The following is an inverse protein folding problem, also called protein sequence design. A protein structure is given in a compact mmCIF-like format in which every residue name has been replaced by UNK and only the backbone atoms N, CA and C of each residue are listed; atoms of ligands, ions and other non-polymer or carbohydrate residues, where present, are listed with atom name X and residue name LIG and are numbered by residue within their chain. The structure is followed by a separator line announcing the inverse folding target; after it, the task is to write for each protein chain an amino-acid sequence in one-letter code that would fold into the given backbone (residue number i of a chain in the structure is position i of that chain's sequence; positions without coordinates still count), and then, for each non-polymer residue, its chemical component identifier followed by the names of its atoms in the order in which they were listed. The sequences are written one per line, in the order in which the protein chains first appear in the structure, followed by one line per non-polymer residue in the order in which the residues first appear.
data_IF_132417632051
#
_entry.id   IF_132417632051
#
_cell.length_a   1.000
_cell.length_b   1.000
_cell.length_c   1.000
_cell.angle_alpha   90.00
_cell.angle_beta   90.00
_cell.angle_gamma   90.00
#
_symmetry.space_group_name_H-M   'P 1'
#
loop_
_entity.id
_entity.type
_entity.pdbx_description
1 polymer ?
#
# COMPACT_ATOMS: atom_id res chain seq x y z
N UNK A 1 7.03 10.56 8.81
CA UNK A 1 6.75 9.33 9.51
C UNK A 1 5.98 8.41 8.15
N UNK A 2 6.83 7.06 8.30
CA UNK A 2 6.19 6.15 7.42
C UNK A 2 5.24 4.87 8.13
N UNK A 3 4.29 5.01 7.44
CA UNK A 3 2.86 4.08 8.17
C UNK A 3 2.94 2.65 7.56
N UNK A 4 2.99 1.75 7.97
CA UNK A 4 1.96 0.54 7.29
C UNK A 4 0.58 0.30 7.16
N UNK A 5 0.03 1.49 6.07
CA UNK A 5 -1.80 1.48 6.28
C UNK A 5 -2.39 0.25 5.86
N UNK A 6 -2.13 -0.88 6.16
CA UNK A 6 -2.61 -2.02 5.97
C UNK A 6 -3.27 -2.54 6.59
N UNK A 7 -3.29 -3.88 6.94
CA UNK A 7 -4.50 -4.35 7.79
C UNK A 7 -3.98 -4.38 9.39
N UNK A 8 -5.40 -3.49 10.36
CA UNK A 8 -5.47 -3.02 11.31
C UNK A 8 -5.26 -4.59 12.12
N UNK A 9 -6.11 -5.88 12.26
CA UNK A 9 -5.73 -6.53 13.28
C UNK A 9 -6.27 -7.54 12.77
N UNK A 10 -6.02 -9.14 13.57
CA UNK A 10 -6.15 -9.99 12.62
C UNK A 10 -8.00 -10.76 12.90
N UNK A 11 -8.38 -9.51 13.54
CA UNK A 11 -9.95 -9.71 13.50
C UNK A 11 -10.29 -9.12 12.45
N UNK A 12 -9.97 -8.44 11.76
CA UNK A 12 -10.01 -7.78 9.97
C UNK A 12 -9.85 -8.66 9.03
N UNK A 13 -9.32 -9.71 9.74
CA UNK A 13 -9.25 -10.91 8.25
C UNK A 13 -10.63 -11.29 7.76
N UNK A 14 -11.38 -11.10 6.87
CA UNK A 14 -12.65 -11.64 7.02
C UNK A 14 -11.83 -12.57 5.07
N UNK A 15 -12.15 -13.92 5.66
CA UNK A 15 -11.99 -15.30 4.25
C UNK A 15 -13.18 -15.21 3.93
N UNK A 16 -13.95 -14.32 3.00
CA UNK A 16 -15.18 -14.86 2.50
C UNK A 16 -15.22 -14.75 1.25
N UNK A 17 -15.96 -15.86 0.79
CA UNK A 17 -16.40 -15.91 -0.93
C UNK A 17 -17.63 -14.88 -1.35
N UNK A 18 -16.61 -13.67 -1.55
CA UNK A 18 -17.30 -12.77 -2.17
C UNK A 18 -16.93 -12.98 -3.75
N UNK A 19 -18.52 -12.92 -4.25
CA UNK A 19 -18.59 -12.93 -5.92
C UNK A 19 -17.91 -14.51 -6.44
N UNK A 20 -17.52 -15.28 -5.66
CA UNK A 20 -17.01 -16.75 -6.23
C UNK A 20 -15.38 -16.65 -6.42
N UNK A 21 -14.78 -15.37 -5.60
CA UNK A 21 -13.15 -15.56 -5.20
C UNK A 21 -13.26 -15.41 -3.34
N UNK A 22 -12.16 -15.84 -3.04
CA UNK A 22 -11.73 -15.92 -2.14
C UNK A 22 -11.01 -14.75 -1.79
N UNK A 23 -12.02 -13.91 -0.95
CA UNK A 23 -11.20 -12.11 -1.13
C UNK A 23 -10.66 -12.66 0.39
N UNK A 24 -9.52 -11.71 0.36
CA UNK A 24 -8.67 -12.18 2.04
C UNK A 24 -9.15 -11.09 3.00
N UNK A 25 -9.44 -9.79 2.54
CA UNK A 25 -9.37 -8.21 3.49
C UNK A 25 -10.34 -7.66 2.86
N UNK A 26 -10.98 -7.35 3.85
CA UNK A 26 -12.24 -5.88 3.64
C UNK A 26 -10.88 -5.08 4.45
N UNK A 27 -10.91 -3.85 4.28
CA UNK A 27 -10.21 -2.66 4.57
C UNK A 27 -10.92 -2.16 5.36
N UNK A 28 -10.61 -1.99 6.58
CA UNK A 28 -11.24 -1.13 7.94
C UNK A 28 -9.85 0.62 8.24
N UNK A 29 -10.85 1.21 7.87
CA UNK A 29 -10.14 2.90 8.81
C UNK A 29 -9.73 2.29 9.95
N UNK A 30 -8.62 2.54 10.37
CA UNK A 30 -8.33 2.68 11.75
C UNK A 30 -7.15 2.95 11.98
N UNK A 31 -6.63 4.04 13.55
CA UNK A 31 -5.67 4.93 13.89
C UNK A 31 -5.97 6.39 13.24
N UNK A 32 -5.86 7.00 11.86
CA UNK A 32 -6.22 8.08 11.46
C UNK A 32 -6.40 9.19 12.62
N UNK A 33 -7.59 8.68 12.91
CA UNK A 33 -8.27 9.91 13.93
C UNK A 33 -6.84 9.76 15.30
N UNK A 34 -6.42 8.83 15.90
CA UNK A 34 -5.23 8.89 16.57
C UNK A 34 -4.09 9.71 16.04
N UNK A 35 -3.47 9.38 15.47
CA UNK A 35 -2.21 10.28 14.61
C UNK A 35 -2.64 11.65 14.26
N UNK A 36 -3.80 12.18 14.14
CA UNK A 36 -4.56 13.31 14.08
C UNK A 36 -4.14 13.96 15.70
N UNK A 37 -5.14 13.48 16.59
CA UNK A 37 -5.05 13.96 17.79
C UNK A 37 -4.29 13.50 18.87
N UNK A 38 -3.36 12.96 18.61
CA UNK A 38 -2.00 12.52 19.43
C UNK A 38 -1.01 13.02 18.74
N UNK A 39 -0.99 12.60 17.95
CA UNK A 39 0.50 13.44 17.46
C UNK A 39 0.61 14.75 16.41
N UNK A 40 -0.55 15.23 16.48
CA UNK A 40 -0.94 16.43 15.24
C UNK A 40 -0.63 16.21 13.63
N UNK A 41 -1.04 14.55 12.63
CA UNK A 41 -0.64 14.36 11.91
C UNK A 41 -1.87 15.09 10.90
N UNK A 42 -1.79 16.27 10.07
CA UNK A 42 -2.63 16.64 9.44
C UNK A 42 -2.99 16.73 8.27
N UNK A 43 -2.13 15.90 7.70
CA UNK A 43 -2.23 15.25 6.16
C UNK A 43 -1.38 13.96 6.17
N UNK A 44 -1.79 13.06 4.90
CA UNK A 44 -0.76 12.50 4.84
C UNK A 44 -0.55 12.39 3.01
N UNK A 45 0.60 12.87 2.87
CA UNK A 45 1.18 13.41 1.71
C UNK A 45 1.60 11.85 0.33
N UNK A 46 2.43 10.99 1.25
CA UNK A 46 2.81 10.18 0.11
C UNK A 46 2.83 8.72 0.97
N UNK A 47 2.45 7.83 0.48
CA UNK A 47 2.60 6.32 0.76
C UNK A 47 3.96 5.49 -0.18
N UNK A 48 5.14 5.08 0.43
CA UNK A 48 5.55 4.14 -0.09
C UNK A 48 5.01 2.67 0.49
N UNK A 49 4.34 1.47 -0.77
CA UNK A 49 4.15 0.32 -0.68
C UNK A 49 5.92 -0.40 -0.21
N UNK A 50 5.73 -1.27 0.03
CA UNK A 50 6.91 -2.32 0.46
C UNK A 50 6.63 -3.53 -0.38
N UNK A 51 5.81 -4.23 -0.62
CA UNK A 51 5.57 -5.59 -1.29
C UNK A 51 3.88 -5.31 -1.63
N UNK A 52 3.71 -6.14 -2.49
CA UNK A 52 2.66 -6.16 -3.53
C UNK A 52 0.70 -6.65 -2.24
N UNK A 53 1.23 -7.44 -1.01
CA UNK A 53 0.12 -7.90 -0.40
C UNK A 53 -0.59 -7.09 -0.20
N UNK A 54 -2.04 -7.87 0.32
CA UNK A 54 -3.26 -7.12 0.62
C UNK A 54 -3.38 -6.46 1.81
N UNK A 55 -2.87 -7.08 2.35
CA UNK A 55 -2.42 -6.52 3.81
C UNK A 55 -1.49 -5.36 4.07
N UNK A 56 -1.25 -5.00 3.06
CA UNK A 56 0.03 -3.69 3.19
C UNK A 56 -0.44 -2.78 2.04
N UNK A 57 -1.38 -3.08 1.19
CA UNK A 57 -1.74 -2.39 -0.13
C UNK A 57 -3.43 -1.75 0.12
N UNK A 58 -4.19 -2.52 0.79
CA UNK A 58 -5.49 -2.46 0.54
C UNK A 58 -6.00 -0.78 1.13
N UNK A 59 -4.97 -0.27 2.19
CA UNK A 59 -5.64 1.06 2.38
C UNK A 59 -5.09 2.30 1.39
N UNK A 60 -4.10 1.54 0.45
CA UNK A 60 -3.54 3.15 -0.50
C UNK A 60 -4.93 3.46 -1.04
N UNK A 61 -6.10 2.95 -1.49
CA UNK A 61 -7.23 3.56 -2.26
C UNK A 61 -8.26 4.95 -1.79
N UNK A 62 -8.19 3.52 -0.41
CA UNK A 62 -8.69 4.87 0.71
C UNK A 62 -8.07 6.32 1.25
N UNK A 63 -6.86 6.09 1.43
CA UNK A 63 -5.92 6.86 1.83
C UNK A 63 -5.84 8.17 0.12
N UNK A 64 -5.93 7.95 -0.85
CA UNK A 64 -5.64 8.50 -1.98
C UNK A 64 -7.61 9.00 -2.42
N UNK A 65 -8.03 8.40 -1.73
CA UNK A 65 -9.73 8.92 -1.89
C UNK A 65 -10.21 10.25 -0.81
N UNK A 66 -9.60 10.04 0.29
CA UNK A 66 -9.66 11.15 1.45
C UNK A 66 -9.04 12.18 1.50
N UNK A 67 -7.27 12.03 1.46
CA UNK A 67 -6.20 12.59 1.47
C UNK A 67 -5.36 13.00 0.80
N UNK A 68 -5.65 12.82 -0.16
CA UNK A 68 -5.27 13.10 -2.52
C UNK A 68 -3.30 12.55 -2.00
N UNK A 69 -3.31 11.02 -1.11
CA UNK A 69 -2.07 10.99 -0.97
C UNK A 69 -1.41 10.33 -2.01
N UNK A 70 -0.52 10.55 -2.18
CA UNK A 70 0.33 10.20 -3.64
C UNK A 70 0.70 8.55 -2.97
N UNK A 71 0.87 8.02 -4.04
CA UNK A 71 1.75 5.98 -4.05
C UNK A 71 2.78 6.48 -5.08
N UNK A 72 4.01 6.33 -4.63
CA UNK A 72 5.04 6.05 -4.90
C UNK A 72 5.68 4.39 -4.87
N UNK A 73 6.06 4.21 -5.70
CA UNK A 73 6.41 2.67 -5.64
C UNK A 73 7.82 1.93 -6.80
N UNK A 74 8.26 1.59 -6.16
CA UNK A 74 9.37 0.43 -7.14
C UNK A 74 8.62 -0.50 -8.06
N UNK A 75 9.28 -0.40 -9.52
CA UNK A 75 8.72 -0.77 -10.57
C UNK A 75 8.13 -2.22 -10.19
N UNK A 76 8.75 -3.08 -10.11
CA UNK A 76 8.35 -4.04 -9.30
C UNK A 76 7.09 -4.14 -8.79
N UNK A 77 7.11 -3.66 -7.89
CA UNK A 77 5.81 -3.50 -7.08
C UNK A 77 4.62 -2.75 -7.78
N UNK A 78 5.20 -1.82 -8.61
CA UNK A 78 4.26 -0.93 -9.50
C UNK A 78 3.17 -1.66 -10.66
N UNK A 79 4.13 -2.38 -11.20
CA UNK A 79 3.67 -3.40 -12.09
C UNK A 79 2.41 -4.28 -11.64
N UNK A 80 2.86 -4.80 -10.48
CA UNK A 80 1.33 -5.56 -9.86
C UNK A 80 -0.08 -4.52 -9.52
N UNK A 81 0.64 -4.01 -8.90
CA UNK A 81 -0.48 -2.98 -7.93
C UNK A 81 -1.01 -2.38 -9.47
N UNK A 82 -0.76 -1.75 -10.13
CA UNK A 82 -1.90 -0.88 -11.48
C UNK A 82 -2.56 -1.39 -12.18
N UNK A 83 -2.18 -2.74 -12.05
CA UNK A 83 -2.72 -4.04 -13.29
C UNK A 83 -3.06 -5.23 -12.56
N UNK A 84 -3.71 -5.38 -11.32
CA UNK A 84 -3.83 -6.72 -10.34
C UNK A 84 -4.43 -7.93 -10.98
N UNK A 85 -5.28 -7.36 -11.55
CA UNK A 85 -6.18 -8.49 -12.62
C UNK A 85 -5.66 -9.47 -13.87
N UNK A 86 -3.87 -8.55 -14.23
CA UNK A 86 -2.85 -9.80 -15.21
C UNK A 86 -2.02 -10.21 -13.81
N UNK A 87 -2.60 -10.31 -12.86
CA UNK A 87 -1.59 -11.00 -11.86
C UNK A 87 -2.38 -11.86 -10.66
N UNK A 88 -3.94 -11.93 -10.98
CA UNK A 88 -4.93 -12.83 -9.97
C UNK A 88 -4.38 -13.76 -9.59
N UNK A 89 -3.13 -14.62 -9.79
CA UNK A 89 -3.06 -15.98 -9.75
C UNK A 89 -1.87 -15.67 -8.60
N UNK A 90 -1.15 -14.55 -8.17
CA UNK A 90 -0.34 -13.93 -7.43
C UNK A 90 -0.86 -13.91 -6.05
N UNK A 91 -0.36 -15.20 -4.90
CA UNK A 91 -0.51 -15.11 -3.67
C UNK A 91 -1.31 -13.95 -2.95
N UNK A 92 -2.48 -13.72 -2.01
CA UNK A 92 -2.27 -12.38 -1.46
C UNK A 92 -2.53 -11.38 -2.74
N UNK A 93 -2.50 -10.96 -3.57
CA UNK A 93 -2.92 -9.68 -5.09
C UNK A 93 -4.00 -9.12 -4.16
N UNK A 94 -3.83 -7.85 -4.65
CA UNK A 94 -5.24 -6.76 -3.53
C UNK A 94 -5.68 -6.61 -5.27
N UNK A 95 -6.57 -6.86 -5.64
CA UNK A 95 -7.81 -7.35 -6.50
C UNK A 95 -8.49 -5.72 -7.10
N UNK A 96 -8.14 -4.69 -6.71
CA UNK A 96 -8.06 -2.36 -6.87
C UNK A 96 -7.01 -2.35 -7.69
N UNK A 97 -7.11 -1.90 -8.71
CA UNK A 97 -5.70 -1.19 -9.04
C UNK A 97 -5.56 0.32 -8.38
N UNK A 98 -4.42 0.60 -7.98
CA UNK A 98 -3.86 1.68 -7.45
C UNK A 98 -2.94 2.15 -8.18
N UNK A 99 -3.64 3.62 -8.13
CA UNK A 99 -2.50 4.42 -8.80
C UNK A 99 -1.38 5.24 -8.26
N UNK A 100 -0.15 4.31 -8.95
CA UNK A 100 1.26 5.10 -8.59
C UNK A 100 1.46 5.97 -9.14
N UNK A 101 1.79 6.97 -8.97
CA UNK A 101 2.51 8.78 -8.91
C UNK A 101 3.62 8.81 -9.77
N UNK A 102 4.68 7.92 -8.82
CA UNK A 102 6.29 7.99 -9.05
C UNK A 102 6.34 6.13 -9.40
N UNK A 103 6.91 6.04 -10.53
CA UNK A 103 7.97 4.69 -10.42
C UNK A 103 8.97 4.73 -10.29
N UNK A 104 9.63 4.35 -9.17
CA UNK A 104 10.70 4.09 -8.63
C UNK A 104 11.95 2.99 -9.10
N UNK A 105 12.96 3.32 -9.28
CA UNK A 105 14.22 1.69 -9.63
C UNK A 105 14.81 1.52 -8.58
N UNK A 106 15.64 0.06 -8.82
CA UNK A 106 16.62 -0.04 -7.47
C UNK A 106 17.36 0.58 -7.13
N UNK A 107 17.90 1.12 -6.08
CA UNK A 107 19.05 2.27 -5.86
C UNK A 107 19.01 3.43 -6.09
N UNK A 108 17.23 3.66 -6.17
CA UNK A 108 16.83 5.25 -6.68
C UNK A 108 17.07 5.87 -5.21
N UNK A 109 17.79 6.72 -5.07
CA UNK A 109 17.76 8.20 -4.48
C UNK A 109 16.84 8.86 -4.58
N UNK A 110 16.11 9.40 -3.35
CA UNK A 110 15.17 11.00 -3.63
C UNK A 110 15.27 11.85 -2.38
N UNK A 111 15.12 13.16 -2.72
CA UNK A 111 14.95 13.98 -1.65
C UNK A 111 13.63 13.83 -1.32
N UNK A 112 13.24 14.11 -0.12
CA UNK A 112 11.69 13.90 0.65
C UNK A 112 11.59 14.84 1.65
N UNK A 113 11.08 15.83 1.83
CA UNK A 113 10.82 16.89 3.07
C UNK A 113 12.04 16.69 3.83
N UNK A 114 13.25 17.07 3.25
CA UNK A 114 13.94 17.16 4.70
C UNK A 114 15.00 15.70 4.40
N UNK A 115 14.75 15.10 4.34
CA UNK A 115 15.49 13.56 3.84
C UNK A 115 15.70 13.05 2.65
N UNK A 116 16.75 12.79 2.69
CA UNK A 116 17.01 11.52 1.82
C UNK A 116 16.67 9.93 1.86
N UNK A 117 16.40 9.40 0.82
CA UNK A 117 16.07 8.08 0.86
C UNK A 117 16.40 7.22 -0.38
N UNK A 118 16.83 6.04 -0.29
CA UNK A 118 17.61 5.26 -0.87
C UNK A 118 16.26 4.17 -1.31
N UNK A 119 15.83 3.78 -2.45
CA UNK A 119 14.80 2.59 -2.62
C UNK A 119 15.85 1.23 -2.81
N UNK A 120 15.59 -0.05 -2.55
CA UNK A 120 15.97 -0.83 -3.00
C UNK A 120 15.24 -2.61 -2.88
N UNK A 121 15.46 -2.64 -4.11
CA UNK A 121 14.47 -4.58 -4.45
C UNK A 121 15.13 -5.35 -2.96
N UNK A 122 14.05 -5.81 -2.77
CA UNK A 122 14.58 -6.59 -1.53
C UNK A 122 13.78 -8.02 -0.86
N UNK A 123 13.86 -8.72 -2.80
CA UNK A 123 12.84 -9.72 -2.92
C UNK A 123 13.52 -11.05 -1.59
N UNK A 124 12.20 -11.70 -1.39
CA UNK A 124 12.40 -12.71 -0.02
C UNK A 124 10.93 -12.89 -0.50
N UNK A 125 9.89 -12.53 0.72
CA UNK A 125 8.64 -12.22 0.75
C UNK A 125 7.52 -12.82 -0.21
N UNK A 126 8.17 -11.67 -1.06
CA UNK A 126 7.18 -11.70 -2.72
C UNK A 126 8.77 -10.68 -3.49
N UNK A 127 8.94 -11.26 -5.00
CA UNK A 127 9.43 -10.86 -5.91
C UNK A 127 9.24 -9.35 -6.27
N UNK A 128 7.64 -8.76 -5.86
CA UNK A 128 7.51 -7.44 -6.30
C UNK A 128 7.11 -6.86 -4.84
#
# INVERSE_FOLDING_TARGET
MLIDYGLASLAHLHFSNDHGTYQSLRFVQHHLEQLRDDYGVGHLELVLPTHIHDDHVCGIPFLQRNFDTQCWALDCVAEVITTPGAWASTPCCFHKPIQVQRILRDGEAFHWRGFDFEIHHAPGQTEY
#
